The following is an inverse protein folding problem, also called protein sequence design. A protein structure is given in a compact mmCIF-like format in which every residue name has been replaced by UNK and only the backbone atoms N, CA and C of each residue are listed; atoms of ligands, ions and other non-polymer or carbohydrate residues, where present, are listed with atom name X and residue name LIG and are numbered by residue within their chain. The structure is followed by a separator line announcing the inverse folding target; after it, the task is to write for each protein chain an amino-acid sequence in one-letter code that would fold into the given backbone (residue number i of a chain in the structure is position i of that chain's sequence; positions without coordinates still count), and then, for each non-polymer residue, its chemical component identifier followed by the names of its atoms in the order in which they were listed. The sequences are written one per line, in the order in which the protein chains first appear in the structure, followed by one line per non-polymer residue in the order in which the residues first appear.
data_IF_429088533125
#
_entry.id   IF_429088533125
#
_cell.length_a   1.000
_cell.length_b   1.000
_cell.length_c   1.000
_cell.angle_alpha   90.00
_cell.angle_beta   90.00
_cell.angle_gamma   90.00
#
_symmetry.space_group_name_H-M   'P 1'
#
loop_
_entity.id
_entity.type
_entity.pdbx_description
1 polymer ?
#
# COMPACT_ATOMS: atom_id res chain seq x y z
N UNK A 1 -6.85 29.04 -19.32
CA UNK A 1 -7.06 27.80 -19.91
C UNK A 1 -7.91 27.24 -19.36
N UNK A 2 -9.19 26.39 -20.65
CA UNK A 2 -9.91 25.73 -19.87
C UNK A 2 -9.31 24.10 -19.88
N UNK A 3 -9.57 23.55 -19.04
CA UNK A 3 -9.63 21.97 -19.11
C UNK A 3 -10.44 21.38 -19.69
N UNK A 4 -9.93 20.48 -20.41
CA UNK A 4 -10.92 19.45 -20.68
C UNK A 4 -11.86 18.49 -19.72
N UNK A 5 -13.26 18.11 -19.55
CA UNK A 5 -13.58 17.18 -18.71
C UNK A 5 -13.26 16.11 -18.92
N UNK A 6 -12.85 15.41 -19.88
CA UNK A 6 -11.95 13.86 -20.33
C UNK A 6 -10.93 14.17 -19.66
N UNK A 7 -9.98 15.12 -19.82
CA UNK A 7 -8.70 15.25 -18.73
C UNK A 7 -9.17 15.35 -17.33
N UNK A 8 -9.94 16.46 -16.62
CA UNK A 8 -10.31 15.89 -15.73
C UNK A 8 -11.17 14.69 -14.91
N UNK A 9 -11.50 13.73 -15.64
CA UNK A 9 -12.20 12.88 -15.68
C UNK A 9 -10.39 11.72 -15.16
N UNK A 10 -10.00 11.70 -16.14
CA UNK A 10 -8.71 10.97 -16.05
C UNK A 10 -7.54 11.47 -14.88
N UNK A 11 -7.52 12.38 -14.41
CA UNK A 11 -6.97 12.65 -13.66
C UNK A 11 -7.33 11.89 -12.48
N UNK A 12 -8.82 12.19 -12.02
CA UNK A 12 -9.59 12.26 -10.84
C UNK A 12 -9.08 10.79 -11.14
N UNK A 13 -9.62 9.47 -12.10
CA UNK A 13 -9.24 8.36 -12.11
C UNK A 13 -7.91 8.37 -11.11
N UNK A 14 -6.66 8.42 -12.18
CA UNK A 14 -5.82 7.82 -11.92
C UNK A 14 -4.89 8.33 -10.67
N UNK A 15 -5.73 9.85 -10.35
CA UNK A 15 -5.11 9.75 -8.22
C UNK A 15 -6.16 9.15 -7.11
N UNK A 16 -7.12 8.99 -7.65
CA UNK A 16 -8.05 8.05 -6.83
C UNK A 16 -7.66 6.77 -6.59
N UNK A 17 -7.19 6.15 -8.02
CA UNK A 17 -6.32 4.39 -8.41
C UNK A 17 -5.13 4.96 -7.31
N UNK A 18 -4.30 5.55 -7.59
CA UNK A 18 -3.10 5.93 -6.60
C UNK A 18 -3.58 5.70 -5.26
N UNK A 19 -4.31 6.37 -4.63
CA UNK A 19 -4.79 6.33 -3.42
C UNK A 19 -5.37 5.55 -3.21
N UNK A 20 -6.25 4.90 -3.38
CA UNK A 20 -6.73 3.64 -3.01
C UNK A 20 -5.87 2.30 -2.80
N UNK A 21 -4.69 2.51 -4.30
CA UNK A 21 -3.86 1.53 -4.37
C UNK A 21 -2.79 1.83 -3.11
N UNK A 22 -2.48 2.98 -2.61
CA UNK A 22 -1.72 2.83 -0.94
C UNK A 22 -2.45 2.76 0.13
N UNK A 23 -4.03 3.20 0.08
CA UNK A 23 -4.75 2.67 1.20
C UNK A 23 -4.77 1.00 1.57
N UNK A 24 -5.00 0.60 -0.13
CA UNK A 24 -5.45 -1.13 0.61
C UNK A 24 -3.92 -1.79 0.52
N UNK A 25 -2.53 -1.25 0.10
CA UNK A 25 -1.21 -1.98 0.28
C UNK A 25 -1.24 -1.34 1.82
N UNK A 26 -1.01 -0.54 2.47
CA UNK A 26 -1.19 -0.12 3.96
C UNK A 26 -1.92 -1.07 4.79
N UNK A 27 -3.14 -1.20 4.02
CA UNK A 27 -4.34 -2.67 4.97
C UNK A 27 -3.75 -4.35 4.99
N UNK A 28 -2.83 -4.68 3.57
CA UNK A 28 -2.86 -5.84 3.30
C UNK A 28 -1.32 -5.99 4.13
N UNK A 29 -0.50 -4.77 4.30
CA UNK A 29 1.10 -5.12 4.17
C UNK A 29 1.10 -5.27 5.98
N UNK A 30 1.95 -6.42 6.32
CA UNK A 30 2.01 -6.90 8.00
C UNK A 30 3.63 -5.87 7.62
N UNK A 31 3.85 -4.61 7.88
CA UNK A 31 4.95 -3.77 7.78
C UNK A 31 5.40 -3.36 9.09
N UNK A 32 4.85 -3.42 9.55
CA UNK A 32 5.63 -3.57 11.47
C UNK A 32 5.87 -3.91 12.85
N UNK A 33 6.79 -4.13 13.37
CA UNK A 33 6.46 -4.88 15.11
C UNK A 33 4.94 -4.16 16.02
N UNK A 34 4.80 -3.25 15.52
CA UNK A 34 3.72 -2.28 16.10
C UNK A 34 2.70 -2.01 15.54
N UNK A 35 1.36 -1.66 15.98
CA UNK A 35 0.01 -1.91 15.43
C UNK A 35 0.18 -1.30 14.15
N UNK A 36 -0.31 -2.36 12.95
CA UNK A 36 0.02 -1.69 11.66
C UNK A 36 -1.01 -0.23 11.29
N UNK A 37 -2.49 -0.17 11.40
CA UNK A 37 -3.06 1.20 11.51
C UNK A 37 -1.92 2.60 11.63
N UNK A 38 -1.06 2.87 12.21
CA UNK A 38 -0.32 4.26 12.78
C UNK A 38 0.20 4.53 11.08
N UNK A 39 1.67 3.75 10.64
CA UNK A 39 1.98 3.81 9.46
C UNK A 39 1.11 4.19 8.33
N UNK A 40 -0.14 3.04 8.04
CA UNK A 40 -1.10 3.08 7.02
C UNK A 40 -1.54 4.63 7.30
N UNK A 41 -2.27 4.97 7.87
CA UNK A 41 -2.75 6.30 8.02
C UNK A 41 -1.55 7.16 7.89
N UNK A 42 -0.01 7.40 8.46
CA UNK A 42 0.64 8.29 7.74
C UNK A 42 0.93 8.25 6.52
N UNK A 43 0.81 6.93 5.52
CA UNK A 43 1.10 6.68 4.03
C UNK A 43 0.12 7.75 3.77
N UNK A 44 -1.34 7.18 4.18
CA UNK A 44 -2.54 7.71 3.74
C UNK A 44 -2.79 9.03 3.65
N UNK A 45 -1.96 10.04 4.72
CA UNK A 45 -2.36 11.21 4.56
C UNK A 45 -0.95 11.85 3.65
N UNK A 46 -0.05 11.35 3.69
CA UNK A 46 1.39 11.21 2.75
C UNK A 46 0.71 11.44 1.16
N UNK A 47 -0.03 10.57 0.63
CA UNK A 47 -0.64 10.22 -0.30
C UNK A 47 -1.65 11.47 -0.63
N UNK A 48 -2.58 11.71 0.17
CA UNK A 48 -3.70 12.71 0.15
C UNK A 48 -3.04 14.13 -0.30
N UNK A 49 -1.87 14.51 0.93
CA UNK A 49 -1.07 15.50 0.47
C UNK A 49 -0.21 15.98 -1.30
N UNK A 50 0.33 14.70 -1.32
CA UNK A 50 0.43 14.26 -2.65
C UNK A 50 0.21 14.55 -4.15
N UNK A 51 -1.21 14.16 -3.86
CA UNK A 51 -1.89 14.13 -5.00
C UNK A 51 -2.77 15.88 -4.60
N UNK A 52 -2.84 15.96 -3.91
CA UNK A 52 -3.57 18.01 -3.67
C UNK A 52 -2.51 18.53 -4.22
N UNK A 53 -1.00 18.02 -3.75
CA UNK A 53 -0.05 19.27 -4.27
C UNK A 53 0.02 19.11 -5.82
N UNK A 54 0.01 17.45 -6.49
CA UNK A 54 0.41 17.51 -7.87
C UNK A 54 -1.10 18.20 -8.77
N UNK A 55 -2.48 18.09 -7.95
CA UNK A 55 -3.71 17.88 -9.27
C UNK A 55 -4.64 19.10 -8.76
N UNK A 56 -4.14 19.52 -6.81
CA UNK A 56 -5.16 20.30 -6.84
C UNK A 56 -5.65 21.90 -7.44
N UNK A 57 -4.14 22.20 -8.27
CA UNK A 57 -4.27 23.46 -8.91
C UNK A 57 -5.54 23.48 -10.66
N UNK A 58 -5.25 22.16 -10.80
CA UNK A 58 -6.62 21.44 -11.81
C UNK A 58 -7.64 21.22 -12.36
N UNK A 59 -7.91 20.30 -10.69
CA UNK A 59 -9.62 19.65 -10.88
C UNK A 59 -9.72 19.97 -9.52
N UNK A 60 -9.20 20.69 -8.62
CA UNK A 60 -9.07 20.82 -6.77
C UNK A 60 -8.85 19.33 -6.17
N UNK A 61 -8.48 18.28 -6.70
CA UNK A 61 -8.34 17.26 -6.09
C UNK A 61 -8.99 16.53 -5.05
N UNK A 62 -10.23 16.30 -6.12
CA UNK A 62 -11.40 15.62 -5.16
C UNK A 62 -11.36 14.69 -4.56
N UNK A 63 -11.08 13.68 -5.37
CA UNK A 63 -10.83 12.39 -5.36
C UNK A 63 -11.63 11.25 -4.08
N UNK A 64 -12.75 11.80 -3.84
CA UNK A 64 -13.77 11.18 -3.35
C UNK A 64 -15.18 12.30 -3.84
N UNK A 65 -15.72 11.57 -4.17
CA UNK A 65 -17.33 11.65 -4.69
C UNK A 65 -17.76 12.54 -3.96
N UNK A 66 -17.56 12.60 -2.59
CA UNK A 66 -18.19 13.28 -1.57
C UNK A 66 -17.72 14.59 -1.24
N UNK A 67 -16.50 15.18 -1.68
CA UNK A 67 -15.93 16.28 -1.66
C UNK A 67 -15.92 17.18 -2.86
N UNK A 68 -16.34 16.17 -3.74
CA UNK A 68 -16.65 16.66 -5.24
C UNK A 68 -18.23 17.44 -5.27
N UNK A 69 -19.15 16.74 -4.77
CA UNK A 69 -20.20 17.18 -4.24
C UNK A 69 -20.58 18.38 -3.70
N UNK A 70 -19.84 18.25 -2.62
CA UNK A 70 -19.54 19.30 -1.59
C UNK A 70 -18.76 20.67 -1.77
N UNK A 71 -17.59 20.68 -2.90
CA UNK A 71 -17.20 21.24 -3.50
C UNK A 71 -17.47 22.25 -4.83
N UNK A 72 -18.21 21.13 -5.52
CA UNK A 72 -18.93 21.87 -6.38
C UNK A 72 -20.61 22.61 -6.22
N UNK A 73 -21.43 22.41 -5.17
CA UNK A 73 -22.17 22.79 -4.90
C UNK A 73 -22.08 23.89 -3.95
N UNK A 74 -20.80 24.10 -3.02
CA UNK A 74 -20.80 25.47 -2.85
C UNK A 74 -19.79 26.23 -3.58
N UNK A 75 -19.30 25.92 -5.09
CA UNK A 75 -18.99 27.18 -5.90
C UNK A 75 -20.03 27.51 -6.47
N UNK A 76 -20.71 26.25 -6.82
CA UNK A 76 -21.97 27.01 -7.58
C UNK A 76 -22.97 27.91 -6.60
N UNK A 77 -23.16 27.62 -5.63
CA UNK A 77 -23.99 28.45 -4.60
C UNK A 77 -23.19 29.54 -4.16
N UNK A 78 -21.73 29.92 -3.68
CA UNK A 78 -21.19 31.22 -3.46
C UNK A 78 -20.74 31.96 -4.62
N UNK A 79 -20.51 31.11 -5.58
CA UNK A 79 -20.15 32.33 -6.44
C UNK A 79 -20.71 32.41 -7.93
N UNK A 80 -22.36 31.67 -7.26
CA UNK A 80 -23.19 31.76 -8.76
C UNK A 80 -22.41 31.48 -10.16
N UNK A 81 -21.88 29.84 -9.90
CA UNK A 81 -20.95 29.84 -10.61
C UNK A 81 -21.73 28.46 -11.34
N UNK A 82 -22.23 28.66 -12.64
CA UNK A 82 -23.31 27.26 -13.51
C UNK A 82 -22.55 26.12 -14.17
N UNK A 83 -21.02 27.02 -14.40
CA UNK A 83 -20.31 26.22 -15.68
C UNK A 83 -19.45 25.17 -14.70
N UNK A 84 -19.49 24.68 -13.65
CA UNK A 84 -18.92 24.16 -13.04
C UNK A 84 -19.47 22.51 -12.70
N UNK A 85 -20.58 22.96 -12.66
CA UNK A 85 -21.80 21.52 -13.12
C UNK A 85 -21.48 20.11 -13.73
N UNK A 86 -21.09 20.61 -15.12
CA UNK A 86 -20.48 19.50 -16.15
C UNK A 86 -19.49 18.88 -15.66
N UNK A 87 -18.65 19.50 -14.37
CA UNK A 87 -17.24 18.12 -13.83
C UNK A 87 -18.05 17.52 -13.23
N UNK A 88 -19.08 17.56 -11.79
CA UNK A 88 -20.03 16.78 -11.24
C UNK A 88 -19.70 15.25 -11.57
N UNK A 89 -19.99 15.04 -12.90
CA UNK A 89 -20.18 13.86 -13.09
C UNK A 89 -18.57 13.27 -13.05
N UNK A 90 -17.25 14.05 -13.89
CA UNK A 90 -16.15 13.43 -13.67
C UNK A 90 -15.46 13.04 -12.13
N UNK A 91 -15.95 14.33 -11.48
CA UNK A 91 -16.17 13.58 -9.86
C UNK A 91 -16.47 12.77 -8.95
N UNK A 92 -17.60 12.58 -9.56
CA UNK A 92 -18.50 11.04 -8.71
C UNK A 92 -17.97 10.14 -9.41
N UNK A 93 -18.16 9.94 -10.65
CA UNK A 93 -17.65 8.37 -12.00
C UNK A 93 -16.20 8.13 -11.64
N UNK A 94 -15.11 9.20 -11.92
CA UNK A 94 -13.34 8.96 -11.41
C UNK A 94 -13.14 8.15 -10.32
N UNK A 95 -13.59 9.09 -9.16
CA UNK A 95 -12.91 8.48 -8.18
C UNK A 95 -13.47 6.85 -7.59
N UNK A 96 -14.83 6.74 -8.16
CA UNK A 96 -15.81 4.90 -8.30
C UNK A 96 -14.43 4.24 -9.14
N UNK A 97 -14.60 4.64 -10.54
CA UNK A 97 -13.83 4.06 -11.07
C UNK A 97 -11.93 3.48 -11.16
N UNK A 98 -11.30 4.61 -10.33
CA UNK A 98 -10.10 4.31 -9.95
C UNK A 98 -10.20 3.61 -8.13
N UNK A 99 -11.30 3.62 -7.48
CA UNK A 99 -11.06 2.67 -7.02
C UNK A 99 -11.47 1.24 -6.87
N UNK A 100 -12.49 1.03 -8.14
CA UNK A 100 -12.54 -0.47 -8.62
C UNK A 100 -12.03 -0.75 -9.13
N UNK A 101 -10.35 -0.36 -10.03
CA UNK A 101 -9.21 -0.53 -10.58
C UNK A 101 -8.06 -0.81 -9.33
N UNK A 102 -7.93 -0.06 -8.57
CA UNK A 102 -7.05 -0.36 -7.65
C UNK A 102 -7.38 -1.58 -6.73
N UNK A 103 -8.83 -1.84 -6.24
CA UNK A 103 -9.45 -2.78 -5.84
C UNK A 103 -9.51 -4.37 -6.66
N UNK A 104 -9.26 -4.39 -7.99
CA UNK A 104 -9.22 -5.81 -8.70
C UNK A 104 -7.15 -5.47 -8.57
N UNK A 105 -7.04 -4.76 -9.20
CA UNK A 105 -5.53 -4.93 -8.74
C UNK A 105 -4.43 -5.34 -7.45
N UNK A 106 -5.21 -4.73 -6.33
CA UNK A 106 -4.78 -5.54 -5.14
C UNK A 106 -5.35 -7.04 -5.18
N UNK A 107 -6.69 -7.43 -5.31
CA UNK A 107 -7.11 -8.42 -5.29
C UNK A 107 -6.69 -9.53 -5.86
N UNK A 108 -5.91 -9.14 -7.15
CA UNK A 108 -5.37 -10.21 -8.30
C UNK A 108 -4.15 -10.01 -8.50
N UNK A 109 -3.48 -9.14 -8.03
CA UNK A 109 -1.86 -9.06 -8.66
C UNK A 109 -1.34 -8.99 -7.00
N UNK A 110 -1.63 -7.74 -6.14
CA UNK A 110 -0.65 -7.63 -5.26
C UNK A 110 -0.75 -9.11 -3.96
N UNK A 111 -2.03 -9.05 -3.37
CA UNK A 111 -1.87 -10.01 -2.18
C UNK A 111 -1.63 -11.53 -2.94
N UNK A 112 -1.65 -11.84 -4.15
CA UNK A 112 -1.07 -12.85 -4.28
C UNK A 112 0.47 -13.36 -4.37
N UNK A 113 1.32 -12.14 -4.77
CA UNK A 113 2.56 -11.40 -4.87
C UNK A 113 2.93 -11.79 -3.00
N UNK A 114 2.40 -11.28 -2.41
CA UNK A 114 2.33 -10.94 -1.10
C UNK A 114 2.26 -12.40 -0.72
N UNK A 115 1.69 -12.94 -0.89
CA UNK A 115 1.91 -14.54 -0.32
C UNK A 115 2.40 -15.31 -1.05
N UNK A 116 3.71 -15.65 -1.75
CA UNK A 116 4.28 -16.02 -2.40
C UNK A 116 5.47 -15.68 -1.72
N UNK A 117 5.60 -14.58 -1.63
CA UNK A 117 7.07 -13.73 -1.11
C UNK A 117 6.92 -14.29 0.72
N UNK A 118 5.77 -14.42 1.27
CA UNK A 118 5.65 -14.96 2.37
C UNK A 118 6.33 -16.14 2.68
N UNK A 119 5.91 -17.23 1.75
CA UNK A 119 6.00 -18.55 1.53
C UNK A 119 7.74 -19.08 1.83
N UNK A 120 8.89 -18.06 0.62
CA UNK A 120 9.53 -18.26 0.15
C UNK A 120 10.30 -18.02 1.44
N UNK A 121 9.96 -16.98 2.21
CA UNK A 121 10.85 -16.34 3.50
C UNK A 121 11.00 -17.63 5.15
N UNK A 122 9.42 -17.96 4.88
CA UNK A 122 9.29 -19.50 5.98
C UNK A 122 10.25 -20.57 5.51
N UNK A 123 10.28 -20.71 4.00
CA UNK A 123 11.17 -22.13 3.92
C UNK A 123 12.84 -21.62 3.95
N UNK A 124 13.41 -20.07 3.82
CA UNK A 124 14.55 -19.84 3.97
C UNK A 124 14.96 -19.70 5.03
N UNK A 125 14.09 -19.42 6.33
CA UNK A 125 13.90 -19.27 7.70
C UNK A 125 14.14 -20.98 8.42
N UNK A 126 13.73 -22.12 8.08
CA UNK A 126 13.78 -23.60 7.89
C UNK A 126 14.82 -24.20 7.38
N UNK A 127 15.29 -23.63 6.48
CA UNK A 127 16.84 -24.18 5.40
C UNK A 127 17.90 -23.60 6.65
N UNK A 128 17.94 -22.30 7.36
CA UNK A 128 18.88 -21.82 8.11
C UNK A 128 19.05 -22.72 9.55
N UNK A 129 17.76 -23.01 9.71
CA UNK A 129 17.79 -24.25 11.29
C UNK A 129 17.95 -25.57 11.21
N UNK A 130 17.69 -25.83 9.99
CA UNK A 130 18.00 -27.25 9.68
C UNK A 130 19.61 -27.26 9.83
N UNK A 131 20.34 -26.27 9.09
CA UNK A 131 22.16 -26.24 8.75
C UNK A 131 22.37 -25.80 10.24
N UNK A 132 22.08 -24.94 11.20
CA UNK A 132 22.37 -24.78 12.81
C UNK A 132 22.36 -26.03 13.44
N UNK A 133 21.62 -26.70 12.91
CA UNK A 133 21.34 -28.15 14.02
C UNK A 133 22.06 -29.32 13.68
N UNK A 134 22.54 -29.10 12.12
CA UNK A 134 23.14 -30.14 11.80
C UNK A 134 24.78 -29.66 12.17
N UNK A 135 25.32 -28.26 12.22
CA UNK A 135 26.05 -27.76 13.01
C UNK A 135 26.85 -28.60 13.93
N UNK A 136 25.68 -28.30 14.75
CA UNK A 136 25.68 -28.59 16.64
C UNK A 136 25.80 -30.11 16.37
N UNK A 137 25.42 -30.60 15.82
CA UNK A 137 25.56 -32.53 16.12
C UNK A 137 26.96 -32.63 15.36
N UNK A 138 27.83 -32.31 14.31
CA UNK A 138 29.00 -32.54 13.79
C UNK A 138 29.79 -31.90 14.84
N UNK A 139 30.01 -30.76 16.14
CA UNK A 139 30.65 -30.34 16.84
C UNK A 139 30.88 -31.58 18.34
N UNK A 140 29.70 -32.35 18.57
CA UNK A 140 29.84 -33.19 19.33
C UNK A 140 30.51 -34.67 19.28
N UNK A 141 30.33 -34.78 17.87
CA UNK A 141 31.34 -35.75 17.40
C UNK A 141 32.98 -35.74 17.27
N UNK A 142 33.04 -34.54 17.28
CA UNK A 142 34.92 -34.20 17.67
C UNK A 142 35.65 -34.16 18.71
N UNK A 143 34.78 -34.11 20.15
CA UNK A 143 35.58 -34.42 21.12
C UNK A 143 36.57 -35.52 21.22
N UNK A 144 38.12 -35.98 20.72
CA UNK A 144 38.73 -36.59 21.06
C UNK A 144 38.64 -37.46 22.66
N UNK A 145 37.95 -38.92 22.90
CA UNK A 145 37.99 -39.49 23.81
C UNK A 145 39.89 -39.00 25.15
N UNK A 146 39.49 -38.21 26.19
CA UNK A 146 40.83 -38.49 26.28
C UNK A 146 41.11 -39.50 27.10
N UNK A 147 41.91 -40.06 26.82
CA UNK A 147 42.76 -41.67 27.41
C UNK A 147 42.60 -41.14 28.59
N UNK A 148 42.15 -42.08 29.24
CA UNK A 148 42.52 -41.81 30.81
C UNK A 148 44.14 -42.55 31.34
N UNK A 149 44.53 -41.58 31.47
CA UNK A 149 46.15 -41.86 32.30
C UNK A 149 45.57 -42.88 33.96
N UNK A 150 45.87 -44.05 33.62
CA UNK A 150 46.15 -44.93 34.82
C UNK A 150 47.10 -44.26 35.58
N UNK A 151 47.04 -44.15 36.76
CA UNK A 151 48.23 -43.92 37.59
C UNK A 151 48.38 -45.20 38.40
N UNK A 152 49.48 -45.91 38.55
CA UNK A 152 49.83 -46.94 39.24
C UNK A 152 50.49 -46.46 40.41
N UNK A 153 49.87 -47.19 41.42
CA UNK A 153 51.21 -46.04 42.56
C UNK A 153 51.20 -48.07 43.48
#
# INVERSE_FOLDING_TARGET
MSISIVSVFFLEVFFSMTMMLTILHCKNAKLSLFKDNVPGFLAGQIGIYFGVSCIGKRTGAVMSPNIGFCNVTFVAMVQNRSDVLPYLASYFIGPYCGSLIAGIFVKYVAIPTIRIIEADKELRKLEFQTISTASSLNTIKTEPMKQGKKQYY
#
